data_IF_050262555847
#
_entry.id   IF_050262555847
#
_cell.length_a   1.000
_cell.length_b   1.000
_cell.length_c   1.000
_cell.angle_alpha   90.00
_cell.angle_beta   90.00
_cell.angle_gamma   90.00
#
_symmetry.space_group_name_H-M   'P 1'
#
loop_
_entity.id
_entity.type
_entity.pdbx_description
1 polymer ?
#
# COMPACT_ATOMS: atom_id res chain seq x y z
N UNK A 1 21.46 -8.96 63.33
CA UNK A 1 21.24 -9.87 62.66
C UNK A 1 21.17 -10.28 61.62
N UNK A 2 21.98 -10.73 60.60
CA UNK A 2 21.55 -10.42 59.29
C UNK A 2 20.86 -11.77 58.92
N UNK A 3 19.80 -11.80 58.27
CA UNK A 3 18.62 -12.59 57.68
C UNK A 3 19.75 -14.01 56.70
N UNK A 4 19.57 -14.97 57.54
CA UNK A 4 20.70 -15.87 56.50
C UNK A 4 19.55 -16.60 56.18
N UNK A 5 18.89 -16.34 54.96
CA UNK A 5 17.91 -17.23 54.30
C UNK A 5 18.39 -18.61 54.16
N UNK A 6 17.98 -20.20 54.29
CA UNK A 6 18.42 -21.40 53.59
C UNK A 6 18.51 -20.99 52.33
N UNK A 7 19.75 -21.40 52.05
CA UNK A 7 20.00 -21.42 50.79
C UNK A 7 18.98 -21.79 49.34
N UNK A 8 17.86 -22.30 49.52
CA UNK A 8 17.08 -23.13 48.96
C UNK A 8 16.20 -22.23 48.54
N UNK A 9 15.56 -21.28 49.44
CA UNK A 9 15.13 -19.90 49.74
C UNK A 9 15.66 -19.17 48.32
N UNK A 10 17.07 -18.85 48.57
CA UNK A 10 17.57 -17.72 47.61
C UNK A 10 16.97 -18.33 46.27
N UNK A 11 17.42 -19.71 45.59
CA UNK A 11 17.35 -20.25 44.55
C UNK A 11 16.03 -19.79 44.09
N UNK A 12 15.08 -20.34 44.53
CA UNK A 12 13.17 -20.31 44.21
C UNK A 12 13.66 -18.82 43.66
N UNK A 13 13.71 -18.05 44.60
CA UNK A 13 13.28 -16.09 44.29
C UNK A 13 14.26 -15.80 42.95
N UNK A 14 15.32 -16.46 42.70
CA UNK A 14 16.16 -16.30 41.64
C UNK A 14 15.39 -16.80 40.69
N UNK A 15 15.39 -18.09 40.65
CA UNK A 15 14.44 -18.63 39.28
C UNK A 15 13.30 -17.73 38.58
N UNK A 16 12.41 -17.77 39.44
CA UNK A 16 11.02 -16.97 40.23
C UNK A 16 11.52 -15.36 39.04
N UNK A 17 12.55 -15.19 39.52
CA UNK A 17 12.93 -13.37 39.38
C UNK A 17 13.00 -13.63 37.43
N UNK A 18 13.97 -14.45 37.19
CA UNK A 18 15.03 -15.15 36.01
C UNK A 18 13.02 -15.44 35.16
N UNK A 19 12.46 -16.04 35.26
CA UNK A 19 11.22 -16.59 35.03
C UNK A 19 10.06 -15.46 34.46
N UNK A 20 10.02 -14.60 35.39
CA UNK A 20 9.59 -13.28 35.48
C UNK A 20 9.99 -12.44 34.88
N UNK A 21 10.99 -11.98 34.38
CA UNK A 21 12.20 -11.55 33.65
C UNK A 21 11.72 -11.95 31.78
N UNK A 22 11.66 -13.30 31.87
CA UNK A 22 11.60 -14.02 30.37
C UNK A 22 10.11 -13.48 30.00
N UNK A 23 9.05 -13.48 30.84
CA UNK A 23 7.96 -13.72 30.37
C UNK A 23 7.92 -12.15 30.23
N UNK A 24 8.24 -11.33 30.97
CA UNK A 24 7.60 -9.52 30.44
C UNK A 24 8.74 -9.99 29.55
N UNK A 25 9.62 -10.37 28.72
CA UNK A 25 10.63 -10.03 27.39
C UNK A 25 9.96 -10.41 26.59
N UNK A 26 9.10 -11.98 26.53
CA UNK A 26 8.45 -12.58 25.64
C UNK A 26 7.44 -11.51 25.13
N UNK A 27 5.85 -11.02 26.40
CA UNK A 27 5.11 -10.16 26.36
C UNK A 27 5.49 -8.94 25.82
N UNK A 28 6.65 -8.12 25.59
CA UNK A 28 7.15 -6.97 25.28
C UNK A 28 7.26 -7.44 23.90
N UNK A 29 8.50 -8.35 23.32
CA UNK A 29 8.33 -8.47 21.96
C UNK A 29 7.14 -8.80 21.53
N UNK A 30 6.30 -9.46 21.84
CA UNK A 30 4.93 -10.00 21.20
C UNK A 30 4.05 -8.65 20.96
N UNK A 31 4.15 -7.69 21.70
CA UNK A 31 3.26 -6.68 21.26
C UNK A 31 4.33 -5.48 20.29
N UNK A 32 5.31 -5.43 20.50
CA UNK A 32 6.10 -4.97 19.58
C UNK A 32 5.71 -5.24 18.36
N UNK A 33 6.03 -7.10 17.88
CA UNK A 33 5.70 -7.48 17.04
C UNK A 33 4.57 -7.23 16.20
N UNK A 34 3.39 -7.13 16.88
CA UNK A 34 2.01 -7.07 17.15
C UNK A 34 1.44 -5.12 16.88
N UNK A 35 2.03 -4.83 17.06
CA UNK A 35 1.71 -3.24 16.53
C UNK A 35 2.37 -2.92 15.77
N UNK A 36 3.60 -3.71 15.17
CA UNK A 36 3.96 -3.49 13.70
C UNK A 36 3.63 -3.86 12.87
N UNK A 37 2.50 -4.90 12.95
CA UNK A 37 2.00 -6.00 11.66
C UNK A 37 0.55 -4.84 11.75
N UNK A 38 0.28 -4.32 12.57
CA UNK A 38 -1.03 -3.73 12.56
C UNK A 38 -1.33 -2.21 11.95
N UNK A 39 0.36 -1.77 11.78
CA UNK A 39 0.73 0.18 11.45
C UNK A 39 1.19 -0.36 10.04
N UNK A 40 1.66 -1.57 9.70
CA UNK A 40 2.06 -2.05 8.43
C UNK A 40 0.56 -2.51 7.42
N UNK A 41 -0.40 -3.05 8.15
CA UNK A 41 -1.57 -3.11 7.61
C UNK A 41 -2.50 -1.94 7.46
N UNK A 42 -2.43 -1.23 8.70
CA UNK A 42 -3.31 0.31 8.31
C UNK A 42 -2.50 0.81 7.31
N UNK A 43 -0.97 1.05 7.05
CA UNK A 43 -0.61 2.20 6.40
C UNK A 43 -0.82 1.38 4.63
N UNK A 44 -0.74 0.51 4.35
CA UNK A 44 -1.08 -0.37 2.98
C UNK A 44 -2.36 -0.41 2.61
N UNK A 45 -3.21 -0.71 3.37
CA UNK A 45 -4.82 -0.54 3.29
C UNK A 45 -5.35 1.11 2.91
N UNK A 46 -5.07 1.84 3.52
CA UNK A 46 -4.74 3.14 3.63
C UNK A 46 -4.11 3.84 2.23
N UNK A 47 -3.20 3.50 1.52
CA UNK A 47 -2.27 3.83 0.56
C UNK A 47 -3.33 2.97 -0.55
N UNK A 48 -3.35 1.57 -0.24
CA UNK A 48 -4.31 0.86 -1.27
C UNK A 48 -5.63 1.97 -2.07
N UNK A 49 -6.53 2.50 -1.08
CA UNK A 49 -7.67 2.87 -1.03
C UNK A 49 -7.62 3.92 -1.59
N UNK A 50 -6.17 4.90 -1.27
CA UNK A 50 -6.01 6.40 -2.56
C UNK A 50 -5.84 5.68 -3.63
N UNK A 51 -5.10 4.75 -3.89
CA UNK A 51 -4.69 4.45 -5.44
C UNK A 51 -6.14 3.80 -6.07
N UNK A 52 -6.53 3.22 -5.60
CA UNK A 52 -8.30 2.95 -6.16
C UNK A 52 -9.43 4.37 -6.83
N UNK A 53 -9.04 5.10 -5.68
CA UNK A 53 -9.73 6.29 -5.64
C UNK A 53 -8.96 6.90 -7.13
N UNK A 54 -7.38 7.59 -6.86
CA UNK A 54 -6.72 7.62 -7.79
C UNK A 54 -6.94 7.15 -9.31
N UNK A 55 -7.02 5.73 -9.38
CA UNK A 55 -7.01 5.08 -10.68
C UNK A 55 -8.73 5.29 -11.56
N UNK A 56 -9.58 5.90 -10.41
CA UNK A 56 -10.67 5.90 -10.56
C UNK A 56 -11.03 7.08 -11.38
N UNK A 57 -10.05 8.39 -10.26
CA UNK A 57 -10.58 9.28 -11.01
C UNK A 57 -9.45 9.68 -12.63
N UNK A 58 -8.74 9.06 -12.95
CA UNK A 58 -7.92 8.99 -14.31
C UNK A 58 -8.40 8.26 -15.39
N UNK A 59 -9.67 7.04 -15.00
CA UNK A 59 -10.03 6.97 -16.24
C UNK A 59 -11.54 7.57 -15.78
N UNK A 60 -12.07 8.35 -15.57
CA UNK A 60 -13.10 9.44 -15.70
C UNK A 60 -12.03 10.48 -16.36
N UNK A 61 -11.29 10.59 -16.58
CA UNK A 61 -10.62 11.72 -17.18
C UNK A 61 -10.60 11.04 -18.82
N UNK A 62 -10.20 10.07 -18.87
CA UNK A 62 -10.20 9.28 -20.37
C UNK A 62 -11.25 9.30 -20.70
N UNK A 63 -12.26 8.52 -20.28
CA UNK A 63 -13.34 8.94 -20.84
C UNK A 63 -14.02 10.01 -21.16
N UNK A 64 -14.08 11.10 -20.19
CA UNK A 64 -14.50 12.85 -20.45
C UNK A 64 -13.76 12.95 -21.79
N UNK A 65 -12.55 12.75 -22.21
CA UNK A 65 -11.27 12.99 -23.49
C UNK A 65 -12.10 12.58 -24.46
N UNK A 66 -12.11 11.48 -24.43
CA UNK A 66 -12.43 10.17 -25.95
C UNK A 66 -14.07 9.91 -25.97
N UNK A 67 -15.23 9.73 -25.03
CA UNK A 67 -16.61 9.74 -25.43
C UNK A 67 -17.16 11.49 -25.25
N UNK A 68 -16.68 12.17 -24.40
CA UNK A 68 -17.95 12.62 -24.21
C UNK A 68 -17.38 14.31 -24.78
N UNK A 69 -16.01 14.01 -25.31
CA UNK A 69 -15.42 15.11 -26.05
C UNK A 69 -15.65 16.45 -25.11
N UNK A 70 -15.22 16.19 -23.56
CA UNK A 70 -14.94 17.57 -23.12
C UNK A 70 -13.65 17.58 -23.12
N UNK A 71 -12.99 18.78 -23.25
CA UNK A 71 -11.37 19.32 -23.43
C UNK A 71 -11.39 19.96 -21.86
N UNK A 72 -12.55 20.42 -20.97
CA UNK A 72 -11.95 21.04 -19.77
C UNK A 72 -11.47 19.79 -18.93
N UNK A 73 -12.44 18.59 -18.88
CA UNK A 73 -12.94 17.02 -18.16
C UNK A 73 -11.85 16.28 -18.73
N UNK A 74 -11.64 16.31 -19.71
CA UNK A 74 -10.36 15.34 -20.01
C UNK A 74 -9.58 15.69 -20.31
N UNK A 75 -8.98 16.89 -19.70
CA UNK A 75 -7.66 17.43 -20.16
C UNK A 75 -5.88 16.46 -19.72
N UNK A 76 -5.91 15.72 -20.30
CA UNK A 76 -4.34 15.27 -20.50
C UNK A 76 -3.43 15.51 -19.40
N UNK A 77 -3.20 16.81 -19.18
CA UNK A 77 -2.42 17.26 -17.97
C UNK A 77 -3.27 16.86 -16.61
N UNK A 78 -4.54 16.40 -16.26
CA UNK A 78 -5.47 16.41 -15.44
C UNK A 78 -4.82 14.33 -15.16
N UNK A 79 -4.58 13.71 -16.27
CA UNK A 79 -4.29 12.26 -16.48
C UNK A 79 -2.99 12.66 -16.01
N UNK A 80 -1.96 13.40 -16.52
CA UNK A 80 -0.34 12.97 -16.03
C UNK A 80 -0.19 13.33 -14.61
N UNK A 81 -1.11 14.43 -14.04
CA UNK A 81 -0.93 14.54 -12.29
C UNK A 81 -1.38 13.20 -11.55
N UNK A 82 -2.71 12.53 -12.31
CA UNK A 82 -3.22 11.57 -11.73
C UNK A 82 -1.76 10.19 -11.63
N UNK A 83 -1.64 9.82 -12.75
CA UNK A 83 -0.56 8.93 -13.28
C UNK A 83 0.84 9.08 -12.41
N UNK A 84 1.45 10.63 -12.19
CA UNK A 84 2.46 10.83 -11.51
C UNK A 84 2.02 10.27 -9.78
N UNK A 85 1.01 10.47 -9.21
CA UNK A 85 0.25 10.51 -8.21
C UNK A 85 0.20 9.08 -7.72
N UNK A 86 -0.04 8.28 -8.44
CA UNK A 86 -0.14 6.77 -8.31
C UNK A 86 1.49 6.06 -8.31
N UNK A 87 2.05 7.06 -8.98
CA UNK A 87 3.57 6.29 -9.33
C UNK A 87 4.05 6.81 -7.83
N UNK A 88 3.58 7.31 -7.26
CA UNK A 88 4.47 8.27 -6.59
C UNK A 88 3.69 7.42 -4.95
N UNK A 89 2.59 7.08 -5.00
CA UNK A 89 2.15 6.88 -4.01
C UNK A 89 2.15 5.23 -3.79
N UNK A 90 2.72 4.23 -4.85
CA UNK A 90 2.94 2.82 -5.12
C UNK A 90 4.52 2.76 -4.24
N UNK A 91 5.05 4.09 -4.23
CA UNK A 91 6.56 3.89 -3.55
C UNK A 91 6.53 2.81 -2.64
N UNK A 92 5.85 3.07 -1.61
CA UNK A 92 5.69 2.46 -0.38
C UNK A 92 4.98 0.96 -0.67
N UNK A 93 4.46 0.98 -1.38
CA UNK A 93 3.83 -0.89 -1.58
C UNK A 93 4.61 -1.61 -2.15
N UNK A 94 4.17 -3.06 -2.04
CA UNK A 94 4.74 -4.05 -2.77
C UNK A 94 4.93 -4.31 -4.24
N UNK A 95 6.52 -5.11 -4.71
CA UNK A 95 7.22 -5.27 -5.55
C UNK A 95 6.11 -4.90 -6.67
N UNK A 96 5.22 -5.92 -7.23
CA UNK A 96 3.86 -5.51 -8.11
C UNK A 96 3.11 -4.91 -8.19
N UNK A 97 2.69 -4.16 -7.11
CA UNK A 97 1.86 -3.24 -7.39
C UNK A 97 2.75 -2.41 -7.81
N UNK A 98 3.87 -1.81 -7.38
CA UNK A 98 5.10 -0.84 -8.14
C UNK A 98 5.52 -0.95 -9.31
N UNK A 99 5.33 -2.51 -9.73
CA UNK A 99 5.81 -2.68 -11.18
C UNK A 99 4.53 -2.13 -12.00
N UNK A 100 3.15 -2.54 -11.82
CA UNK A 100 2.02 -1.85 -12.31
C UNK A 100 1.86 -0.53 -12.23
N UNK A 101 1.83 0.30 -11.52
CA UNK A 101 1.86 1.51 -11.31
C UNK A 101 2.92 2.37 -12.61
N UNK A 102 4.26 1.70 -12.48
CA UNK A 102 5.38 2.00 -13.40
C UNK A 102 4.77 1.40 -15.30
N UNK A 103 4.30 0.32 -15.16
CA UNK A 103 3.52 0.43 -15.81
C UNK A 103 2.52 1.16 -17.15
N UNK A 104 1.21 1.30 -16.40
CA UNK A 104 0.69 2.07 -16.48
C UNK A 104 1.03 3.88 -16.87
N UNK A 105 2.48 3.95 -16.08
CA UNK A 105 2.85 5.93 -16.22
C UNK A 105 3.38 5.90 -17.91
N UNK A 106 4.41 4.49 -18.27
CA UNK A 106 4.70 4.44 -19.22
C UNK A 106 3.68 4.22 -20.41
N UNK A 107 2.83 3.81 -20.05
CA UNK A 107 1.49 3.61 -21.18
C UNK A 107 0.88 4.77 -21.61
N UNK A 108 0.71 5.89 -20.46
CA UNK A 108 0.57 6.99 -20.26
C UNK A 108 1.55 7.93 -20.94
N UNK A 109 2.36 7.78 -21.31
CA UNK A 109 3.73 8.41 -21.73
C UNK A 109 3.77 8.34 -23.31
N UNK A 110 3.16 7.09 -23.74
CA UNK A 110 3.42 6.67 -24.91
C UNK A 110 2.23 7.71 -25.74
N UNK A 111 0.86 7.07 -25.10
CA UNK A 111 -0.23 7.81 -25.39
C UNK A 111 -1.45 8.62 -25.30
N UNK A 112 -0.89 9.25 -24.37
CA UNK A 112 -1.42 10.53 -23.66
C UNK A 112 -1.92 11.60 -24.55
N UNK A 113 -1.06 11.66 -25.71
CA UNK A 113 -1.52 12.95 -26.88
C UNK A 113 -2.55 12.16 -27.98
N UNK A 114 -2.96 10.62 -27.55
CA UNK A 114 -3.72 10.40 -28.68
C UNK A 114 -5.09 9.95 -28.29
N UNK A 115 -5.22 10.56 -26.79
CA UNK A 115 -6.33 9.74 -25.64
C UNK A 115 -7.66 10.42 -26.40
N UNK A 116 -7.69 11.84 -26.83
CA UNK A 116 -8.88 11.90 -27.39
C UNK A 116 -9.43 11.90 -28.89
N UNK A 117 -8.29 11.03 -29.53
CA UNK A 117 -8.92 10.48 -30.79
C UNK A 117 -8.66 8.81 -31.42
N UNK A 118 -8.10 8.39 -30.72
CA UNK A 118 -7.45 6.77 -30.61
C UNK A 118 -8.18 5.90 -29.76
N UNK A 119 -9.30 5.27 -30.31
CA UNK A 119 -9.70 4.48 -29.21
C UNK A 119 -8.74 3.37 -28.65
N UNK A 120 -7.68 2.97 -29.70
CA UNK A 120 -6.94 2.07 -29.44
C UNK A 120 -6.16 2.16 -28.18
N UNK A 121 -5.15 3.58 -28.13
CA UNK A 121 -4.78 4.07 -26.84
C UNK A 121 -5.87 4.60 -25.53
N UNK A 122 -7.02 4.70 -25.93
CA UNK A 122 -8.15 4.75 -24.96
C UNK A 122 -7.76 3.21 -24.11
N UNK A 123 -7.98 2.04 -24.99
CA UNK A 123 -8.33 0.96 -24.69
C UNK A 123 -7.29 0.26 -24.18
N UNK A 124 -5.60 0.72 -24.09
CA UNK A 124 -4.46 0.29 -23.85
C UNK A 124 -3.95 0.97 -21.89
N UNK A 125 -4.31 1.91 -22.47
CA UNK A 125 -4.28 2.70 -21.07
C UNK A 125 -5.57 1.92 -20.08
N UNK A 126 -7.11 1.94 -20.63
CA UNK A 126 -8.30 1.32 -19.02
C UNK A 126 -7.57 0.02 -19.13
N UNK A 127 -6.54 -1.07 -20.24
CA UNK A 127 -6.46 -2.11 -19.42
C UNK A 127 -4.91 -1.91 -18.03
N UNK A 128 -4.21 -0.98 -18.54
CA UNK A 128 -3.32 -1.11 -17.20
C UNK A 128 -4.00 -0.21 -16.05
N UNK A 129 -5.06 0.41 -16.10
CA UNK A 129 -5.48 0.86 -15.19
C UNK A 129 -6.64 -0.31 -14.48
N UNK A 130 -6.68 -1.12 -15.24
CA UNK A 130 -7.49 -2.42 -14.59
C UNK A 130 -6.78 -3.92 -13.77
N UNK A 131 -5.78 -3.51 -14.83
CA UNK A 131 -4.86 -4.38 -14.49
C UNK A 131 -3.61 -3.96 -12.93
N UNK A 132 -3.93 -2.53 -12.77
CA UNK A 132 -3.30 -1.81 -11.80
C UNK A 132 -4.06 -2.30 -10.44
N UNK A 133 -5.38 -2.15 -10.63
CA UNK A 133 -6.67 -2.32 -9.79
C UNK A 133 -6.86 -3.60 -9.11
N UNK A 134 -6.38 -4.59 -10.14
CA UNK A 134 -6.65 -5.90 -9.66
C UNK A 134 -4.75 -5.91 -8.81
N UNK A 135 -4.09 -5.55 -9.02
CA UNK A 135 -2.60 -5.75 -8.18
C UNK A 135 -3.16 -5.33 -6.99
N UNK A 136 -3.66 -3.51 -6.82
CA UNK A 136 -4.28 -3.48 -5.63
C UNK A 136 -5.14 -4.53 -4.96
N UNK A 137 -6.08 -4.84 -5.17
CA UNK A 137 -7.04 -5.91 -4.44
C UNK A 137 -6.31 -7.04 -4.61
N UNK A 138 -5.42 -7.69 -4.99
CA UNK A 138 -4.42 -8.56 -4.71
C UNK A 138 -3.63 -8.04 -3.46
N UNK A 139 -2.96 -7.15 -3.19
CA UNK A 139 -2.32 -6.20 -2.17
C UNK A 139 -3.80 -6.17 -0.60
N UNK A 140 -4.21 -5.60 -0.91
CA UNK A 140 -5.65 -5.36 0.22
C UNK A 140 -5.95 -7.17 0.62
N UNK A 141 -6.19 -7.77 -0.41
CA UNK A 141 -6.26 -9.45 0.31
C UNK A 141 -5.69 -9.96 1.16
N UNK A 142 -4.29 -9.54 1.04
CA UNK A 142 -3.18 -10.39 2.04
C UNK A 142 -2.80 -9.56 3.19
N UNK A 143 -3.47 -8.89 3.44
CA UNK A 143 -3.86 -7.91 4.75
C UNK A 143 -4.52 -8.14 5.93
N UNK A 144 -4.40 -8.73 6.56
CA UNK A 144 -4.94 -9.32 8.30
C UNK A 144 -5.48 -7.98 9.08
#
# INVERSE_FOLDING_TARGET
MQPTFPKSKEHIFQITAIFSMVFALVGFSYNVWRMEVTEYNSTMRSASFELLLQLSELEGIIYAAYYDKDQIAGNPRKGWIKVNLIADLSMITEPELQQATQQLKQEWQQDWDSIGDDETSVKQIIAKIDNTREEVRQLLSKLD
#
